data_IF_541416823036
#
_entry.id   IF_541416823036
#
_cell.length_a   1.000
_cell.length_b   1.000
_cell.length_c   1.000
_cell.angle_alpha   90.00
_cell.angle_beta   90.00
_cell.angle_gamma   90.00
#
_symmetry.space_group_name_H-M   'P 1'
#
loop_
_entity.id
_entity.type
_entity.pdbx_description
1 polymer ?
#
# COMPACT_ATOMS: atom_id res chain seq x y z
N UNK A 1 -16.73 -9.26 -9.09
CA UNK A 1 -15.94 -8.94 -9.09
C UNK A 1 -15.34 -7.98 -9.39
N UNK A 2 -15.24 -8.19 -9.04
CA UNK A 2 -14.88 -6.98 -9.11
C UNK A 2 -14.45 -6.08 -8.39
N UNK A 3 -14.23 -6.46 -7.70
CA UNK A 3 -14.36 -5.66 -6.48
C UNK A 3 -13.34 -5.84 -5.67
N UNK A 4 -12.45 -6.30 -6.52
CA UNK A 4 -10.82 -6.70 -6.60
C UNK A 4 -10.22 -5.28 -6.85
N UNK A 5 -10.23 -3.97 -7.23
CA UNK A 5 -9.78 -2.60 -7.45
C UNK A 5 -8.28 -2.71 -7.02
N UNK A 6 -7.73 -2.60 -8.19
CA UNK A 6 -5.87 -2.15 -7.81
C UNK A 6 -6.51 -0.49 -7.54
N UNK A 7 -5.22 -0.05 -7.22
CA UNK A 7 -5.08 1.23 -7.06
C UNK A 7 -3.78 1.67 -7.71
N UNK A 8 -3.39 2.64 -8.33
CA UNK A 8 -2.02 3.19 -8.45
C UNK A 8 -1.02 3.61 -6.93
N UNK A 9 -0.27 3.98 -7.15
CA UNK A 9 0.48 4.33 -6.09
C UNK A 9 0.27 5.68 -5.39
N UNK A 10 -0.51 7.03 -6.62
CA UNK A 10 -0.59 8.12 -6.35
C UNK A 10 -2.47 7.72 -5.70
N UNK A 11 -3.06 6.96 -5.74
CA UNK A 11 -4.54 6.35 -5.27
C UNK A 11 -4.34 6.06 -4.17
N UNK A 12 -3.35 5.44 -3.74
CA UNK A 12 -3.37 4.50 -2.22
C UNK A 12 -2.85 5.49 -1.48
N UNK A 13 -1.76 6.16 -1.90
CA UNK A 13 -1.18 7.33 -0.87
C UNK A 13 -2.23 8.22 -0.63
N UNK A 14 -2.89 8.47 -1.78
CA UNK A 14 -3.80 9.52 -1.05
C UNK A 14 -5.00 8.82 0.13
N UNK A 15 -5.02 7.63 0.03
CA UNK A 15 -6.25 6.91 0.76
C UNK A 15 -5.53 6.86 1.76
N UNK A 16 -4.16 6.54 2.18
CA UNK A 16 -3.67 6.29 3.29
C UNK A 16 -2.92 7.88 4.01
N UNK A 17 -3.29 8.81 3.22
CA UNK A 17 -3.32 10.21 3.54
C UNK A 17 -1.93 10.07 3.59
N UNK A 18 -0.26 9.59 3.28
CA UNK A 18 0.44 9.81 3.16
C UNK A 18 1.18 10.01 1.88
N UNK A 19 2.83 10.56 1.72
CA UNK A 19 3.25 10.26 0.71
C UNK A 19 3.68 9.17 -0.30
N UNK A 20 3.71 9.59 -1.77
CA UNK A 20 4.05 8.32 -2.45
C UNK A 20 5.39 7.96 -1.86
N UNK A 21 5.91 8.47 -1.54
CA UNK A 21 7.48 7.89 -1.20
C UNK A 21 7.14 7.10 0.35
N UNK A 22 6.86 6.76 0.90
CA UNK A 22 6.06 6.52 2.44
C UNK A 22 5.78 5.08 1.75
N UNK A 23 4.98 5.22 0.55
CA UNK A 23 4.56 4.12 -0.11
C UNK A 23 5.94 2.78 -0.37
N UNK A 24 6.91 3.87 -1.19
CA UNK A 24 8.00 3.31 -1.91
C UNK A 24 8.66 2.42 -0.89
N UNK A 25 8.59 2.91 0.32
CA UNK A 25 9.72 2.69 1.22
C UNK A 25 8.89 1.80 2.23
N UNK A 26 7.87 2.01 2.24
CA UNK A 26 7.10 0.40 3.04
C UNK A 26 7.21 -0.79 1.95
N UNK A 27 7.34 -0.45 0.93
CA UNK A 27 7.25 -1.37 -0.04
C UNK A 27 8.66 -2.18 0.59
N UNK A 28 9.75 -1.60 0.54
CA UNK A 28 10.96 -2.16 0.51
C UNK A 28 10.79 -3.29 2.01
N UNK A 29 9.23 -3.08 2.73
CA UNK A 29 9.73 -3.18 4.16
C UNK A 29 8.51 -4.78 3.90
N UNK A 30 8.34 -4.66 2.92
CA UNK A 30 7.37 -6.13 2.82
C UNK A 30 5.83 -5.96 2.28
N UNK A 31 5.41 -4.32 1.80
CA UNK A 31 4.16 -3.96 1.93
C UNK A 31 3.65 -4.73 0.29
N UNK A 32 2.50 -5.55 0.53
CA UNK A 32 2.13 -5.99 -0.93
C UNK A 32 1.86 -5.13 -1.64
N UNK A 33 1.81 -5.41 -2.80
CA UNK A 33 1.90 -4.79 -4.41
C UNK A 33 2.19 -5.42 -5.42
N UNK A 34 1.26 -5.24 -6.47
CA UNK A 34 1.41 -5.79 -7.82
C UNK A 34 2.35 -5.01 -9.20
N UNK A 35 3.32 -5.48 -9.27
CA UNK A 35 4.09 -5.23 -10.25
C UNK A 35 3.21 -5.56 -11.94
N UNK A 36 2.77 -4.93 -12.52
CA UNK A 36 2.07 -5.78 -13.82
C UNK A 36 2.36 -5.13 -15.08
N UNK A 37 3.89 -4.55 -14.82
CA UNK A 37 4.36 -4.80 -15.88
C UNK A 37 5.85 -4.34 -15.83
N UNK A 38 6.62 -3.48 -16.04
CA UNK A 38 7.82 -2.56 -15.86
C UNK A 38 7.52 -1.90 -15.46
N UNK A 39 6.76 -1.00 -15.59
CA UNK A 39 6.19 0.20 -14.75
C UNK A 39 4.80 0.72 -14.08
N UNK A 40 4.41 -0.41 -14.55
CA UNK A 40 2.73 -0.21 -14.14
C UNK A 40 2.46 -1.23 -12.05
N UNK A 41 2.40 -0.91 -11.08
CA UNK A 41 2.91 -0.99 -9.74
C UNK A 41 1.29 -0.96 -9.56
N UNK A 42 0.58 -1.23 -8.79
CA UNK A 42 -0.46 -1.64 -7.93
C UNK A 42 -0.89 -2.29 -6.66
N UNK A 43 -2.17 -1.44 -6.06
CA UNK A 43 -2.35 -1.70 -4.53
C UNK A 43 -3.74 -2.69 -4.39
N UNK A 44 -3.81 -3.06 -3.72
CA UNK A 44 -5.01 -4.13 -2.92
C UNK A 44 -5.03 -3.02 -1.76
N UNK A 45 -6.42 -2.40 -1.64
CA UNK A 45 -6.60 -1.72 -0.74
C UNK A 45 -6.65 -2.05 0.20
N UNK A 46 -7.14 -3.50 0.27
CA UNK A 46 -7.41 -4.19 1.74
C UNK A 46 -6.10 -4.68 2.19
N UNK A 47 -5.43 -5.44 1.39
CA UNK A 47 -3.89 -6.20 1.85
C UNK A 47 -3.19 -4.88 2.16
N UNK A 48 -3.09 -3.52 1.50
CA UNK A 48 -2.18 -2.78 2.19
C UNK A 48 -2.96 -2.14 3.28
N UNK A 49 -4.43 -2.24 3.74
CA UNK A 49 -4.57 -1.75 4.84
C UNK A 49 -4.83 -2.60 6.20
N UNK A 50 -4.62 -3.94 5.52
CA UNK A 50 -4.30 -5.37 6.68
C UNK A 50 -2.75 -4.57 7.20
N UNK A 51 -1.75 -4.79 6.33
CA UNK A 51 -0.45 -4.61 6.31
C UNK A 51 -0.26 -3.56 7.23
N UNK A 52 -0.97 -2.19 7.00
CA UNK A 52 -0.57 -1.24 7.67
C UNK A 52 -1.07 -1.03 9.13
N UNK A 53 -1.88 -2.26 9.10
CA UNK A 53 -2.73 -1.87 10.74
C UNK A 53 -1.98 -2.87 11.69
N UNK A 54 -1.47 -3.95 11.22
CA UNK A 54 -0.51 -4.70 11.68
C UNK A 54 0.76 -4.15 12.01
N UNK A 55 1.63 -3.48 11.28
CA UNK A 55 2.66 -2.76 11.41
C UNK A 55 2.01 -0.98 12.71
N UNK A 56 1.53 -0.82 12.48
CA UNK A 56 1.22 0.38 13.22
C UNK A 56 0.66 -0.49 14.96
N UNK A 57 0.00 -1.39 14.63
CA UNK A 57 -0.16 -2.74 16.01
C UNK A 57 1.34 -2.44 17.05
N UNK A 58 2.32 -2.98 16.01
CA UNK A 58 3.78 -3.37 16.88
C UNK A 58 4.34 -2.01 16.71
N UNK A 59 3.87 -0.75 16.25
CA UNK A 59 4.85 0.41 16.11
C UNK A 59 4.07 1.20 17.34
N UNK A 60 3.25 1.02 17.62
CA UNK A 60 2.52 1.66 18.51
C UNK A 60 3.02 2.32 19.12
N UNK A 61 3.28 2.87 19.36
CA UNK A 61 3.55 4.00 19.86
C UNK A 61 3.43 5.16 19.86
N UNK A 62 3.57 5.55 19.51
CA UNK A 62 3.10 6.24 19.64
C UNK A 62 2.96 6.43 19.64
#
# INVERSE_FOLDING_TARGET
MENNKLVTTKEMAGILSVHENTLFNWAKEGMPRYKLGSNAVRYDIEEVLEWVRTRGEENDRE
#
